data_IF_592287627636
#
_entry.id   IF_592287627636
#
_cell.length_a   1.000
_cell.length_b   1.000
_cell.length_c   1.000
_cell.angle_alpha   90.00
_cell.angle_beta   90.00
_cell.angle_gamma   90.00
#
_symmetry.space_group_name_H-M   'P 1'
#
loop_
_entity.id
_entity.type
_entity.pdbx_description
1 polymer ?
#
# COMPACT_ATOMS: atom_id res chain seq x y z
N UNK A 1 -31.51 11.75 41.66
CA UNK A 1 -30.08 12.16 40.71
C UNK A 1 -30.68 11.07 39.42
N UNK A 2 -30.79 11.14 38.46
CA UNK A 2 -31.26 10.29 37.28
C UNK A 2 -29.68 10.32 36.60
N UNK A 3 -29.18 9.03 36.68
CA UNK A 3 -27.54 9.15 36.26
C UNK A 3 -28.36 8.53 34.41
N UNK A 4 -27.45 10.09 34.09
CA UNK A 4 -27.67 10.35 32.34
C UNK A 4 -27.43 9.18 31.39
N UNK A 5 -27.81 9.05 30.60
CA UNK A 5 -27.73 7.64 29.55
C UNK A 5 -26.54 8.43 28.29
N UNK A 6 -25.91 9.11 29.04
CA UNK A 6 -24.35 9.54 28.12
C UNK A 6 -23.31 8.85 28.04
N UNK A 7 -23.38 7.76 29.26
CA UNK A 7 -21.90 6.78 29.04
C UNK A 7 -22.29 5.42 27.94
N UNK A 8 -23.33 5.32 27.27
CA UNK A 8 -23.45 4.18 26.46
C UNK A 8 -22.84 4.82 24.69
N UNK A 9 -22.72 6.24 24.82
CA UNK A 9 -22.19 6.50 23.46
C UNK A 9 -20.91 6.29 23.07
N UNK A 10 -20.08 6.24 23.74
CA UNK A 10 -18.62 5.77 24.21
C UNK A 10 -18.22 4.39 22.76
N UNK A 11 -18.88 3.95 22.17
CA UNK A 11 -18.11 2.67 21.23
C UNK A 11 -17.36 3.91 20.60
N UNK A 12 -15.76 3.48 20.62
CA UNK A 12 -15.24 4.42 19.29
C UNK A 12 -15.48 3.78 17.87
N UNK A 13 -16.30 4.61 17.25
CA UNK A 13 -16.20 4.93 15.80
C UNK A 13 -14.83 4.72 15.32
N UNK A 14 -14.33 3.48 15.19
CA UNK A 14 -12.86 3.73 14.37
C UNK A 14 -13.39 3.77 13.00
N UNK A 15 -13.02 5.09 12.66
CA UNK A 15 -13.00 5.65 11.63
C UNK A 15 -12.21 4.16 9.85
N UNK A 16 -13.13 4.18 9.11
CA UNK A 16 -12.64 3.53 7.92
C UNK A 16 -12.59 3.54 6.73
N UNK A 17 -11.70 3.71 6.20
CA UNK A 17 -10.82 4.04 5.00
C UNK A 17 -11.50 3.05 3.34
N UNK A 18 -11.95 3.63 2.30
CA UNK A 18 -12.08 3.19 1.08
C UNK A 18 -10.80 2.91 0.43
N UNK A 19 -11.00 1.03 0.29
CA UNK A 19 -10.90 0.45 -0.93
C UNK A 19 -11.76 -0.11 -2.04
N UNK A 20 -11.66 -0.24 -2.70
CA UNK A 20 -12.62 -0.01 -4.32
C UNK A 20 -13.23 0.50 -4.61
N UNK A 21 -13.33 2.17 -4.15
CA UNK A 21 -14.39 2.92 -4.47
C UNK A 21 -15.96 2.61 -4.22
N UNK A 22 -16.12 1.90 -2.49
CA UNK A 22 -17.65 1.60 -2.09
C UNK A 22 -18.30 0.39 -3.14
N UNK A 23 -17.35 -0.49 -4.30
CA UNK A 23 -18.32 -1.66 -5.29
C UNK A 23 -18.64 -2.32 -4.70
N UNK A 24 -18.35 -3.19 -3.31
CA UNK A 24 -18.75 -4.03 -2.61
C UNK A 24 -19.75 -3.67 -1.82
N UNK A 25 -19.31 -2.48 -1.41
CA UNK A 25 -21.26 -2.05 -0.57
C UNK A 25 -22.08 -1.52 -1.64
N UNK A 26 -22.04 -1.00 -2.79
CA UNK A 26 -22.64 -1.13 -3.88
C UNK A 26 -23.20 -2.41 -4.32
N UNK A 27 -22.71 -3.25 -4.28
CA UNK A 27 -22.62 -4.79 -5.35
C UNK A 27 -24.25 -5.07 -4.44
N UNK A 28 -24.00 -4.55 -2.75
CA UNK A 28 -25.14 -5.44 -1.71
C UNK A 28 -25.99 -4.29 -1.40
N UNK A 29 -26.10 -3.42 -2.14
CA UNK A 29 -27.34 -2.09 -2.25
C UNK A 29 -28.92 -2.76 -3.08
N UNK A 30 -29.82 -2.80 -2.84
CA UNK A 30 -31.28 -2.97 -3.48
C UNK A 30 -31.03 -1.81 -4.41
N UNK A 31 -31.77 -1.85 -5.50
CA UNK A 31 -31.82 -1.52 -6.70
C UNK A 31 -32.63 -0.01 -6.44
N UNK A 32 -33.33 -0.50 -5.59
CA UNK A 32 -34.25 0.95 -5.03
C UNK A 32 -33.31 2.01 -4.53
N UNK A 33 -32.36 1.42 -3.85
CA UNK A 33 -31.61 2.46 -2.98
C UNK A 33 -30.57 2.59 -3.50
N UNK A 34 -30.39 2.36 -5.11
CA UNK A 34 -28.68 2.84 -5.60
C UNK A 34 -28.52 4.29 -5.96
N UNK A 35 -29.80 4.75 -5.99
CA UNK A 35 -30.02 6.68 -6.06
C UNK A 35 -29.32 7.01 -4.94
N UNK A 36 -29.89 6.69 -3.65
CA UNK A 36 -29.84 7.21 -2.78
C UNK A 36 -28.29 6.53 -2.05
N UNK A 37 -27.54 5.93 -2.64
CA UNK A 37 -26.30 5.39 -2.48
C UNK A 37 -25.48 6.38 -3.25
N UNK A 38 -25.30 6.04 -4.27
CA UNK A 38 -24.86 6.92 -5.76
C UNK A 38 -24.45 8.40 -5.09
N UNK A 39 -25.71 9.26 -4.77
CA UNK A 39 -25.95 10.43 -4.18
C UNK A 39 -24.73 10.68 -3.13
N UNK A 40 -25.03 9.41 -2.39
CA UNK A 40 -24.04 9.28 -0.54
C UNK A 40 -22.99 9.31 -0.99
N UNK A 41 -21.90 8.75 -2.13
CA UNK A 41 -20.73 8.65 -2.65
C UNK A 41 -19.87 9.67 -3.43
N UNK A 42 -21.04 9.95 -4.49
CA UNK A 42 -20.54 10.66 -5.19
C UNK A 42 -20.29 12.54 -4.31
N UNK A 43 -20.96 12.57 -2.73
CA UNK A 43 -20.58 13.84 -2.21
C UNK A 43 -19.08 13.33 -1.68
N UNK A 44 -18.02 14.31 -2.21
CA UNK A 44 -16.33 14.08 -2.16
C UNK A 44 -16.14 15.22 -1.15
N UNK A 45 -17.36 16.36 -0.97
CA UNK A 45 -17.41 17.17 0.23
C UNK A 45 -17.00 16.85 1.35
N UNK A 46 -17.35 15.51 1.79
CA UNK A 46 -17.65 15.07 3.02
C UNK A 46 -16.35 14.37 3.19
N UNK A 47 -15.61 14.14 4.65
CA UNK A 47 -14.77 13.18 4.86
C UNK A 47 -15.27 11.72 4.82
N UNK A 48 -14.53 10.46 4.75
CA UNK A 48 -15.21 9.18 4.59
C UNK A 48 -15.86 8.73 5.72
N UNK A 49 -15.60 9.38 6.89
CA UNK A 49 -16.39 8.88 8.13
C UNK A 49 -18.21 9.26 8.07
N UNK A 50 -18.03 10.66 7.76
CA UNK A 50 -19.42 11.06 7.52
C UNK A 50 -19.93 10.11 6.32
N UNK A 51 -19.80 9.94 5.07
CA UNK A 51 -20.20 8.80 4.19
C UNK A 51 -20.08 7.51 4.79
N UNK A 52 -19.23 6.50 5.23
CA UNK A 52 -19.36 5.79 6.35
C UNK A 52 -20.83 5.88 7.14
N UNK A 53 -20.78 7.04 7.75
CA UNK A 53 -22.24 6.85 8.63
C UNK A 53 -23.43 7.08 7.63
N UNK A 54 -23.34 7.79 6.63
CA UNK A 54 -24.90 7.84 5.80
C UNK A 54 -25.13 6.47 5.12
N UNK A 55 -23.55 6.43 4.39
CA UNK A 55 -24.31 4.34 3.99
C UNK A 55 -24.76 3.76 5.46
N UNK A 56 -24.40 3.79 6.63
CA UNK A 56 -25.11 3.24 7.76
C UNK A 56 -26.27 3.41 7.81
N UNK A 57 -26.64 4.35 7.76
CA UNK A 57 -28.14 4.87 8.05
C UNK A 57 -29.03 4.39 6.69
N UNK A 58 -28.63 4.75 5.55
CA UNK A 58 -29.53 4.55 4.25
C UNK A 58 -29.26 2.27 4.35
N UNK A 59 -28.08 1.48 5.00
CA UNK A 59 -28.35 0.19 4.94
C UNK A 59 -29.82 0.23 6.04
N UNK A 60 -29.85 0.69 6.83
CA UNK A 60 -31.24 0.49 7.68
C UNK A 60 -32.23 0.19 7.56
N UNK A 61 -32.72 0.96 6.20
CA UNK A 61 -33.72 0.80 5.63
C UNK A 61 -34.35 -0.64 4.85
N UNK A 62 -33.13 -1.16 4.85
CA UNK A 62 -33.24 -2.27 3.70
C UNK A 62 -33.04 -3.81 4.54
N UNK A 63 -32.60 -3.25 6.07
CA UNK A 63 -31.58 -4.61 7.22
C UNK A 63 -30.36 -4.90 6.81
N UNK A 64 -30.02 -4.38 6.09
CA UNK A 64 -28.69 -4.73 5.89
C UNK A 64 -27.33 -3.90 6.20
N UNK A 65 -27.63 -3.56 7.45
CA UNK A 65 -26.48 -2.81 8.35
C UNK A 65 -25.38 -3.42 8.63
N UNK A 66 -25.54 -4.50 9.18
CA UNK A 66 -24.71 -5.69 9.92
C UNK A 66 -23.61 -5.56 8.25
N UNK A 67 -23.76 -6.07 7.05
CA UNK A 67 -23.44 -6.50 6.01
C UNK A 67 -22.59 -5.25 5.57
N UNK A 68 -23.15 -3.81 5.72
CA UNK A 68 -22.26 -2.88 5.32
C UNK A 68 -21.11 -2.30 6.34
N UNK A 69 -21.49 -2.92 7.46
CA UNK A 69 -20.35 -2.39 8.74
C UNK A 69 -19.55 -3.26 8.67
N UNK A 70 -19.55 -4.60 8.04
CA UNK A 70 -18.20 -5.78 7.73
C UNK A 70 -17.76 -5.44 6.70
N UNK A 71 -18.04 -4.61 5.67
CA UNK A 71 -17.37 -4.62 4.01
C UNK A 71 -16.61 -3.37 4.39
N UNK A 72 -17.22 -2.07 5.41
CA UNK A 72 -16.73 -1.06 5.48
C UNK A 72 -15.49 -1.37 6.79
N UNK A 73 -15.28 -2.47 7.68
CA UNK A 73 -14.51 -2.67 8.56
C UNK A 73 -13.41 -3.30 7.86
N UNK A 74 -13.47 -4.15 6.60
CA UNK A 74 -12.29 -5.14 5.85
C UNK A 74 -11.78 -4.05 5.01
N UNK A 75 -12.62 -3.07 4.00
CA UNK A 75 -11.83 -1.69 3.49
C UNK A 75 -10.66 -1.07 4.89
N UNK A 76 -10.85 -0.62 6.03
CA UNK A 76 -10.18 -0.66 6.68
C UNK A 76 -9.01 -1.06 7.11
N UNK A 77 -9.26 -2.47 7.35
CA UNK A 77 -8.18 -3.65 7.59
C UNK A 77 -7.33 -3.92 6.07
N UNK A 78 -7.60 -3.37 5.06
CA UNK A 78 -6.92 -3.19 3.98
C UNK A 78 -6.32 -2.12 3.98
N UNK A 79 -6.58 -0.36 4.38
CA UNK A 79 -6.00 0.97 4.30
C UNK A 79 -5.14 0.79 5.23
N UNK A 80 -4.74 -0.04 6.49
CA UNK A 80 -3.99 -0.34 7.57
C UNK A 80 -2.98 -1.24 7.36
N UNK A 81 -3.61 -2.34 6.78
CA UNK A 81 -2.18 -3.25 5.72
C UNK A 81 -1.16 -2.14 5.01
N UNK A 82 -1.68 -1.46 4.17
CA UNK A 82 -1.42 -0.77 3.20
C UNK A 82 -0.23 0.06 3.61
N UNK A 83 -0.25 0.79 4.52
CA UNK A 83 -0.05 1.92 5.61
C UNK A 83 1.35 0.93 6.18
N UNK A 84 0.96 -0.16 7.18
CA UNK A 84 2.20 -0.63 7.30
C UNK A 84 3.17 -1.51 7.01
N UNK A 85 2.84 -2.00 5.34
CA UNK A 85 3.52 -2.40 4.69
C UNK A 85 4.34 -1.23 4.33
N UNK A 86 3.79 -0.26 3.46
CA UNK A 86 4.83 0.72 2.87
C UNK A 86 5.81 1.46 3.65
N UNK A 87 5.10 1.36 5.61
CA UNK A 87 6.24 2.41 6.60
C UNK A 87 7.42 1.60 6.77
N UNK A 88 6.72 0.17 6.57
CA UNK A 88 8.32 -0.79 6.37
C UNK A 88 9.10 -0.70 5.45
N UNK A 89 8.40 -1.02 4.10
CA UNK A 89 9.89 -0.85 3.01
C UNK A 89 10.51 0.62 3.15
N UNK A 90 9.46 1.68 4.02
CA UNK A 90 10.33 2.97 3.44
C UNK A 90 11.52 2.97 4.64
N UNK A 91 11.30 2.24 5.88
CA UNK A 91 12.44 1.72 6.87
C UNK A 91 13.44 1.34 6.27
N UNK A 92 13.15 0.46 5.68
CA UNK A 92 14.17 -0.80 5.44
C UNK A 92 14.70 -1.04 3.94
N UNK A 93 14.51 -0.17 2.79
CA UNK A 93 14.72 -0.59 1.19
C UNK A 93 16.37 -0.27 1.16
N UNK A 94 16.67 0.75 1.91
CA UNK A 94 17.86 1.28 1.90
C UNK A 94 18.58 0.32 2.03
N UNK A 95 18.70 -0.74 3.97
CA UNK A 95 19.27 -1.33 3.88
C UNK A 95 19.24 -2.80 3.17
N UNK A 96 18.09 -3.20 2.41
CA UNK A 96 17.87 -4.06 2.06
C UNK A 96 18.71 -3.90 0.24
N UNK A 97 18.96 -2.64 0.29
CA UNK A 97 19.76 -2.46 -1.14
C UNK A 97 21.08 -2.32 -1.15
N UNK A 98 21.65 -1.74 -0.12
CA UNK A 98 23.27 -2.41 0.09
C UNK A 98 23.84 -3.91 0.32
N UNK A 99 22.71 -4.61 1.27
CA UNK A 99 23.08 -5.94 1.16
C UNK A 99 23.13 -6.32 -0.33
N UNK A 100 22.13 -5.91 -1.29
CA UNK A 100 21.50 -6.78 -2.59
C UNK A 100 23.15 -6.11 -3.44
N UNK A 101 23.15 -5.08 -3.47
CA UNK A 101 24.65 -4.48 -4.27
C UNK A 101 25.57 -5.15 -3.86
N UNK A 102 26.15 -5.12 -2.15
CA UNK A 102 27.12 -5.98 -1.69
C UNK A 102 27.15 -8.27 -2.59
N UNK A 103 25.84 -8.21 -2.46
CA UNK A 103 26.28 -9.71 -3.18
C UNK A 103 26.82 -9.76 -4.64
N UNK A 104 25.85 -8.64 -5.64
CA UNK A 104 26.38 -8.96 -6.62
C UNK A 104 27.81 -8.01 -7.40
N UNK A 105 28.46 -6.92 -5.74
CA UNK A 105 29.91 -6.91 -6.46
C UNK A 105 31.03 -7.93 -5.89
N UNK A 106 30.28 -8.94 -5.25
CA UNK A 106 31.07 -9.76 -4.44
C UNK A 106 31.60 -10.97 -5.59
N UNK A 107 32.59 -10.49 -6.50
CA UNK A 107 33.36 -11.09 -8.08
C UNK A 107 33.85 -12.63 -7.38
N UNK A 108 34.24 -12.73 -5.77
CA UNK A 108 34.69 -14.03 -5.69
C UNK A 108 33.88 -15.16 -5.56
N UNK A 109 32.29 -14.85 -5.63
CA UNK A 109 31.22 -15.78 -5.34
C UNK A 109 30.94 -15.79 -7.12
N UNK A 110 30.67 -17.39 -6.95
CA UNK A 110 30.15 -18.04 -8.22
C UNK A 110 28.23 -17.46 -8.15
N UNK A 111 28.00 -17.53 -9.58
CA UNK A 111 26.54 -17.09 -10.04
C UNK A 111 25.24 -18.29 -8.81
N UNK A 112 26.08 -18.93 -8.84
CA UNK A 112 24.68 -19.79 -8.23
C UNK A 112 24.89 -19.43 -6.63
N UNK A 113 26.29 -18.97 -6.11
CA UNK A 113 26.46 -18.40 -4.68
C UNK A 113 25.71 -17.02 -4.45
N UNK A 114 25.69 -16.16 -5.32
CA UNK A 114 25.37 -15.04 -5.28
C UNK A 114 23.56 -15.40 -5.41
N UNK A 115 23.03 -16.26 -5.86
CA UNK A 115 21.97 -16.08 -6.39
C UNK A 115 21.04 -17.13 -4.86
N UNK A 116 21.87 -17.46 -4.40
CA UNK A 116 21.40 -18.07 -2.99
C UNK A 116 21.35 -17.04 -2.20
N UNK A 117 22.22 -16.35 -2.04
CA UNK A 117 22.35 -15.42 -0.97
C UNK A 117 20.96 -14.58 -1.48
N UNK A 118 20.74 -13.82 -2.26
CA UNK A 118 19.46 -13.21 -3.22
C UNK A 118 18.13 -13.66 -2.40
N UNK A 119 18.13 -15.49 -2.77
CA UNK A 119 16.89 -15.77 -1.99
C UNK A 119 16.60 -15.60 -0.67
N UNK A 120 18.02 -16.02 -0.12
CA UNK A 120 17.55 -15.18 1.98
C UNK A 120 17.73 -13.92 2.23
N UNK A 121 18.04 -13.20 1.48
CA UNK A 121 17.72 -11.79 1.08
C UNK A 121 16.11 -11.22 0.99
N UNK A 122 15.57 -11.71 0.14
CA UNK A 122 14.29 -12.25 -0.52
C UNK A 122 13.84 -12.40 0.52
N UNK A 123 13.78 -13.38 1.33
CA UNK A 123 13.27 -14.10 2.66
C UNK A 123 12.94 -13.12 3.55
N UNK A 124 13.91 -12.31 3.48
CA UNK A 124 14.47 -11.14 4.65
C UNK A 124 13.28 -10.19 5.26
N UNK A 125 13.51 -9.47 3.02
CA UNK A 125 12.79 -8.29 2.79
C UNK A 125 12.40 -8.57 1.37
N UNK A 126 11.26 -9.09 1.72
CA UNK A 126 10.74 -9.27 0.49
C UNK A 126 9.29 -8.49 0.18
N UNK A 127 9.48 -7.12 0.78
CA UNK A 127 8.49 -6.66 -0.14
C UNK A 127 9.78 -5.13 -0.98
N UNK A 128 10.47 -4.81 -0.16
CA UNK A 128 11.94 -4.10 -0.36
C UNK A 128 12.82 -5.05 -1.50
N UNK A 129 12.48 -6.06 -2.13
CA UNK A 129 12.99 -6.91 -2.74
C UNK A 129 11.94 -6.91 -4.20
N UNK A 130 10.46 -6.95 -3.31
CA UNK A 130 9.94 -7.08 -4.46
C UNK A 130 9.72 -6.09 -5.41
N UNK A 131 10.17 -4.21 -4.30
CA UNK A 131 9.50 -2.83 -5.06
C UNK A 131 11.30 -2.91 -6.03
N UNK A 132 12.27 -3.31 -5.68
CA UNK A 132 13.27 -3.04 -6.08
C UNK A 132 13.40 -3.98 -7.69
N UNK A 133 12.84 -5.24 -7.60
CA UNK A 133 12.85 -5.96 -8.71
C UNK A 133 11.62 -5.21 -9.57
N UNK A 134 10.53 -4.71 -9.16
CA UNK A 134 9.63 -3.76 -9.92
C UNK A 134 10.05 -2.61 -10.49
N UNK A 135 10.75 -1.75 -10.18
CA UNK A 135 11.62 -0.59 -10.80
C UNK A 135 12.40 -1.24 -12.24
N UNK A 136 12.95 -2.68 -11.63
CA UNK A 136 13.57 -2.63 -12.51
C UNK A 136 13.66 -3.50 -13.46
N UNK A 137 12.28 -4.13 -13.50
CA UNK A 137 11.40 -4.44 -14.51
C UNK A 137 11.00 -3.68 -15.51
N UNK A 138 10.21 -2.57 -14.73
CA UNK A 138 9.63 -1.62 -15.91
C UNK A 138 10.80 -0.47 -16.41
N UNK A 139 11.58 -0.13 -15.37
CA UNK A 139 12.86 0.94 -16.80
C UNK A 139 13.85 0.13 -17.46
N UNK A 140 14.07 -1.30 -16.95
CA UNK A 140 15.52 -2.25 -17.66
C UNK A 140 14.96 -3.08 -17.95
N UNK A 141 13.56 -3.66 -17.68
CA UNK A 141 13.12 -5.05 -18.24
C UNK A 141 13.64 -6.39 -17.65
N UNK A 142 14.32 -6.03 -16.47
CA UNK A 142 14.74 -7.35 -15.34
C UNK A 142 13.71 -8.11 -14.84
N UNK A 143 13.45 -9.28 -15.39
CA UNK A 143 11.77 -9.98 -14.84
C UNK A 143 11.92 -11.03 -13.63
N UNK A 144 13.13 -11.16 -12.94
CA UNK A 144 13.92 -11.59 -11.74
C UNK A 144 15.13 -11.25 -11.67
N UNK A 145 15.59 -11.67 -10.58
CA UNK A 145 16.26 -11.47 -9.89
C UNK A 145 17.82 -12.63 -10.32
N UNK A 146 17.56 -13.45 -11.07
CA UNK A 146 18.89 -14.39 -11.96
C UNK A 146 19.23 -13.45 -13.15
N UNK A 147 18.50 -12.63 -13.90
CA UNK A 147 19.04 -11.85 -14.98
C UNK A 147 19.70 -10.25 -14.48
N UNK A 148 19.60 -10.39 -13.37
CA UNK A 148 20.00 -8.92 -12.70
C UNK A 148 21.62 -9.49 -12.08
N UNK A 149 21.53 -10.69 -11.62
CA UNK A 149 22.95 -10.84 -11.07
C UNK A 149 23.73 -11.38 -12.73
N UNK A 150 23.31 -12.09 -13.58
CA UNK A 150 23.83 -12.44 -14.94
C UNK A 150 24.07 -11.04 -15.50
N UNK A 151 23.27 -9.85 -15.48
CA UNK A 151 23.72 -8.45 -16.17
C UNK A 151 24.59 -8.16 -15.10
N UNK A 152 25.14 -8.44 -14.07
CA UNK A 152 26.11 -7.83 -13.08
C UNK A 152 27.44 -8.52 -13.43
N UNK A 153 27.56 -9.24 -13.44
CA UNK A 153 28.79 -10.26 -14.27
C UNK A 153 29.40 -10.13 -15.59
N UNK A 154 28.23 -9.78 -16.66
CA UNK A 154 28.23 -9.43 -18.05
C UNK A 154 28.65 -7.97 -18.29
N UNK A 155 28.16 -7.10 -17.57
CA UNK A 155 28.02 -5.65 -18.01
C UNK A 155 28.46 -4.66 -16.40
N UNK A 156 29.26 -4.85 -15.83
CA UNK A 156 29.60 -4.30 -14.96
C UNK A 156 29.26 -2.71 -14.51
N UNK A 157 29.89 -1.98 -15.72
CA UNK A 157 29.61 -0.31 -15.87
C UNK A 157 28.32 0.13 -16.31
N UNK A 158 27.59 -1.11 -16.94
CA UNK A 158 25.58 -1.03 -16.98
C UNK A 158 25.48 -0.97 -15.37
N UNK A 159 25.78 -1.89 -15.24
CA UNK A 159 24.84 -2.05 -13.84
C UNK A 159 25.30 -1.19 -12.75
N UNK A 160 26.42 -0.55 -12.55
CA UNK A 160 26.45 0.56 -11.32
C UNK A 160 25.75 1.73 -12.18
N UNK A 161 25.11 2.22 -13.04
CA UNK A 161 24.71 3.43 -13.97
C UNK A 161 22.97 2.46 -13.24
N UNK A 162 22.64 1.54 -13.24
CA UNK A 162 21.41 1.22 -12.77
C UNK A 162 21.21 0.98 -11.26
N UNK A 163 22.19 0.99 -10.55
CA UNK A 163 22.23 1.12 -9.30
C UNK A 163 22.44 1.98 -8.65
N UNK A 164 22.91 3.49 -9.40
CA UNK A 164 22.80 4.75 -9.22
C UNK A 164 21.32 4.98 -9.55
N UNK A 165 20.56 4.79 -10.65
CA UNK A 165 18.90 5.41 -10.88
C UNK A 165 18.29 5.07 -9.91
N UNK A 166 18.32 3.58 -9.43
CA UNK A 166 17.99 2.87 -8.02
C UNK A 166 18.31 3.68 -6.66
N UNK A 167 19.10 4.30 -6.74
CA UNK A 167 19.21 5.41 -5.10
C UNK A 167 18.41 6.40 -5.24
N UNK A 168 18.17 7.10 -6.66
CA UNK A 168 17.06 8.10 -6.52
C UNK A 168 15.63 7.60 -6.18
N UNK A 169 15.37 6.43 -6.38
CA UNK A 169 14.07 6.20 -6.26
C UNK A 169 13.85 5.58 -4.51
N UNK A 170 14.91 4.85 -3.99
CA UNK A 170 15.19 4.77 -2.89
C UNK A 170 15.58 5.82 -1.66
N UNK A 171 16.39 6.97 -1.93
CA UNK A 171 16.25 8.19 -1.40
C UNK A 171 14.77 8.84 -1.43
N UNK A 172 14.11 8.85 -2.20
CA UNK A 172 12.80 9.78 -2.36
C UNK A 172 11.66 8.89 -1.49
N UNK A 173 11.96 7.55 -1.67
CA UNK A 173 10.98 6.92 -0.59
C UNK A 173 11.36 6.65 0.64
N UNK A 174 12.50 7.51 1.08
CA UNK A 174 13.00 7.28 2.54
C UNK A 174 12.93 8.98 3.06
N UNK A 175 12.97 9.85 2.06
CA UNK A 175 13.08 11.28 2.57
C UNK A 175 11.19 11.55 2.77
N UNK A 176 10.47 11.01 1.82
CA UNK A 176 9.32 11.18 1.88
C UNK A 176 8.29 9.85 2.52
N UNK A 177 8.61 9.29 2.02
CA UNK A 177 7.82 8.07 2.32
C UNK A 177 7.33 7.93 3.98
N UNK A 178 7.33 8.06 5.25
CA UNK A 178 6.67 8.38 5.77
C UNK A 178 5.43 9.74 6.14
N UNK A 179 5.78 10.76 5.08
CA UNK A 179 4.54 11.63 5.24
C UNK A 179 3.85 11.48 3.74
N UNK A 180 3.81 10.48 3.13
CA UNK A 180 3.23 9.77 1.94
C UNK A 180 2.18 8.99 2.94
N UNK A 181 3.18 8.01 3.56
CA UNK A 181 2.09 7.02 3.98
C UNK A 181 0.92 7.66 5.50
N UNK A 182 1.54 8.80 6.04
CA UNK A 182 0.79 8.96 6.85
C UNK A 182 -0.52 10.34 6.38
N UNK A 183 -0.43 10.58 5.33
CA UNK A 183 -1.29 11.69 4.56
C UNK A 183 -1.84 10.76 4.09
N UNK A 184 -1.69 9.65 3.16
CA UNK A 184 -2.59 8.96 2.75
C UNK A 184 -3.49 7.67 3.78
N UNK A 185 -2.84 7.54 4.90
CA UNK A 185 -3.97 6.69 6.40
C UNK A 185 -4.49 7.84 6.92
N UNK A 186 -3.99 9.05 7.62
CA UNK A 186 -5.06 9.67 7.87
C UNK A 186 -6.44 10.66 7.37
N UNK A 187 -6.46 9.99 6.27
CA UNK A 187 -7.38 10.14 5.71
C UNK A 187 -8.91 9.87 5.95
N UNK A 188 -9.51 9.36 7.15
CA UNK A 188 -10.52 9.54 8.16
C UNK A 188 -11.36 10.93 8.19
N UNK A 189 -10.56 12.39 8.05
CA UNK A 189 -10.36 12.86 9.13
C UNK A 189 -10.17 14.78 7.86
N UNK A 190 -9.91 13.86 6.72
CA UNK A 190 -10.07 15.19 5.68
C UNK A 190 -10.93 14.81 4.85
N UNK A 191 -11.67 15.68 3.54
CA UNK A 191 -12.58 15.56 2.41
C UNK A 191 -12.22 14.58 1.62
N UNK A 192 -12.95 13.76 0.90
CA UNK A 192 -12.47 12.80 -0.01
C UNK A 192 -12.05 13.95 -1.54
N UNK A 193 -12.57 14.89 -1.95
CA UNK A 193 -11.91 15.73 -2.51
C UNK A 193 -10.50 16.63 -2.29
N UNK A 194 -10.01 16.62 -0.70
CA UNK A 194 -8.69 17.04 -0.86
C UNK A 194 -7.93 15.95 -0.84
N UNK A 195 -8.55 14.97 -0.24
CA UNK A 195 -7.44 13.38 -0.41
C UNK A 195 -6.91 12.99 -1.49
N UNK A 196 -8.06 13.06 -2.59
CA UNK A 196 -7.69 13.55 -4.07
C UNK A 196 -6.59 14.19 -4.56
N UNK A 197 -6.61 15.91 -4.00
CA UNK A 197 -5.61 16.39 -4.27
C UNK A 197 -4.32 16.35 -3.48
N UNK A 198 -4.08 15.46 -2.75
CA UNK A 198 -2.84 15.37 -2.02
C UNK A 198 -2.50 14.22 -3.25
N UNK A 199 -3.17 13.32 -3.17
CA UNK A 199 -2.49 11.97 -4.20
C UNK A 199 -2.18 12.29 -5.21
N UNK A 200 -2.97 13.71 -5.98
CA UNK A 200 -2.26 14.43 -7.21
C UNK A 200 -0.64 14.95 -7.23
N UNK A 201 -0.89 15.77 -5.78
CA UNK A 201 0.18 16.21 -5.33
C UNK A 201 1.62 15.35 -5.22
N UNK A 202 1.29 14.18 -4.10
CA UNK A 202 2.41 13.18 -3.91
C UNK A 202 3.12 12.67 -5.29
N UNK A 203 2.10 12.68 -6.15
CA UNK A 203 2.37 11.67 -7.50
C UNK A 203 3.21 12.86 -8.82
N UNK A 204 2.90 13.94 -8.41
CA UNK A 204 3.00 15.02 -9.15
C UNK A 204 4.97 15.27 -8.96
N UNK A 205 5.18 15.40 -7.42
CA UNK A 205 6.27 15.89 -6.53
C UNK A 205 7.18 15.14 -6.14
N UNK A 206 6.85 13.93 -6.01
CA UNK A 206 7.60 11.95 -5.44
C UNK A 206 7.10 11.03 -6.36
N UNK A 207 7.34 11.48 -7.69
CA UNK A 207 6.88 10.06 -8.42
C UNK A 207 7.25 8.61 -8.27
N UNK A 208 8.71 8.91 -7.87
CA UNK A 208 9.05 7.51 -7.70
C UNK A 208 8.81 6.74 -6.27
N UNK A 209 8.55 8.01 -5.21
CA UNK A 209 8.35 7.09 -4.16
C UNK A 209 6.33 6.70 -4.19
N UNK A 210 6.22 7.31 -5.19
CA UNK A 210 4.49 7.21 -5.46
C UNK A 210 4.40 5.67 -5.74
N UNK A 211 5.48 5.32 -7.42
CA UNK A 211 5.28 3.97 -7.81
C UNK A 211 6.11 3.17 -6.81
N UNK A 212 6.51 3.10 -5.53
CA UNK A 212 6.85 1.82 -4.68
C UNK A 212 5.50 2.22 -3.84
N UNK A 213 4.92 2.66 -3.45
CA UNK A 213 3.76 2.68 -2.59
C UNK A 213 2.59 2.46 -3.33
N UNK A 214 2.52 2.70 -5.10
CA UNK A 214 1.30 1.77 -5.69
C UNK A 214 1.32 0.59 -5.85
N UNK A 215 2.95 -0.03 -6.20
CA UNK A 215 3.00 -1.40 -5.72
C UNK A 215 2.86 -2.47 -4.54
N UNK A 216 3.71 -1.75 -3.69
CA UNK A 216 3.15 -2.20 -2.27
C UNK A 216 1.68 -2.24 -1.98
N UNK A 217 0.92 -1.18 -2.27
CA UNK A 217 -0.57 -1.30 -2.30
C UNK A 217 -1.23 -2.51 -3.24
N UNK A 218 -0.36 -2.95 -4.24
CA UNK A 218 -0.61 -3.77 -5.48
C UNK A 218 -0.67 -4.81 -4.15
N UNK A 219 0.27 -5.58 -3.65
CA UNK A 219 0.64 -6.38 -2.80
C UNK A 219 -0.06 -6.71 -1.45
N UNK A 220 -0.31 -5.23 -0.99
CA UNK A 220 -0.75 -5.57 0.51
C UNK A 220 -2.22 -5.99 0.67
N UNK A 221 -2.89 -5.70 -0.59
CA UNK A 221 -4.43 -5.84 -1.04
C UNK A 221 -4.68 -7.72 -1.79
N UNK A 222 -3.26 -8.20 -2.04
CA UNK A 222 -3.61 -9.92 -2.56
C UNK A 222 -2.96 -10.32 -1.11
N UNK A 223 -4.21 -11.08 -0.63
CA UNK A 223 -4.28 -12.18 0.72
C UNK A 223 -3.18 -12.60 0.52
N UNK A 224 -3.39 -13.75 -0.54
CA UNK A 224 -2.62 -14.69 -1.07
C UNK A 224 -1.06 -14.82 -1.51
N UNK A 225 -0.33 -13.61 -1.64
CA UNK A 225 0.59 -12.99 -1.77
C UNK A 225 1.51 -12.68 -0.73
N UNK A 226 1.11 -12.09 0.69
CA UNK A 226 2.05 -12.07 1.83
C UNK A 226 1.97 -13.24 2.55
N UNK A 227 1.12 -14.11 2.50
CA UNK A 227 1.43 -15.82 2.90
C UNK A 227 1.81 -16.27 2.65
N UNK A 228 2.36 -16.05 0.91
CA UNK A 228 3.22 -17.05 0.26
C UNK A 228 4.60 -16.50 -0.01
N UNK A 229 4.76 -15.18 0.65
CA UNK A 229 5.98 -14.33 0.52
C UNK A 229 6.71 -14.58 2.22
N UNK A 230 5.66 -14.66 3.11
CA UNK A 230 6.11 -14.85 4.33
C UNK A 230 5.71 -16.80 4.86
N UNK A 231 6.09 -17.23 4.99
CA UNK A 231 5.60 -18.60 5.82
C UNK A 231 5.04 -18.10 6.56
N UNK A 232 4.04 -18.72 7.51
CA UNK A 232 3.92 -18.80 9.13
C UNK A 232 5.23 -19.26 10.16
N UNK A 233 5.61 -18.30 10.71
CA UNK A 233 6.25 -18.80 11.86
C UNK A 233 5.55 -19.71 12.91
#
# INVERSE_FOLDING_TARGET
MKISLVFLLLIPVQVYSELNDYKDVRMVTPEDYLEQFDLIVNDTSVCEEETNRKLIVLASHFNKTVDFRVTLTENAKDTERIYNAFVKVTQRIYTAKHIAQSILANRNKSKEEQQLKAKDLDREYPLEMSAMLHILDLDYNYKNVAEVIESSMKDPPHMKKVALELEEYIKEVQNHGYQIAQDLHFLPYISRRDRSEYLKMWRTNYPKAMMIHDHIKGIALRTDEINSVVPNQ
#
